data_IF_781110922983
#
_entry.id   IF_781110922983
#
_cell.length_a   1.000
_cell.length_b   1.000
_cell.length_c   1.000
_cell.angle_alpha   90.00
_cell.angle_beta   90.00
_cell.angle_gamma   90.00
#
_symmetry.space_group_name_H-M   'P 1'
#
loop_
_entity.id
_entity.type
_entity.pdbx_description
1 polymer ?
#
# COMPACT_ATOMS: atom_id res chain seq x y z
N UNK A 1 -20.72 -2.45 -11.40
CA UNK A 1 -19.73 -3.43 -10.95
C UNK A 1 -20.36 -4.66 -12.06
N UNK A 2 -19.00 -5.59 -12.23
CA UNK A 2 -19.14 -7.06 -13.43
C UNK A 2 -19.75 -8.00 -12.07
N UNK A 3 -20.79 -8.32 -11.48
CA UNK A 3 -20.61 -9.43 -10.23
C UNK A 3 -20.15 -10.37 -10.68
N UNK A 4 -20.03 -11.30 -12.31
CA UNK A 4 -19.34 -12.36 -12.77
C UNK A 4 -17.89 -12.45 -12.60
N UNK A 5 -17.38 -11.10 -12.90
CA UNK A 5 -16.39 -10.05 -12.46
C UNK A 5 -15.64 -10.33 -11.53
N UNK A 6 -16.24 -9.62 -10.32
CA UNK A 6 -15.76 -9.26 -8.89
C UNK A 6 -16.12 -10.87 -8.27
N UNK A 7 -16.57 -11.31 -8.96
CA UNK A 7 -16.32 -13.00 -8.48
C UNK A 7 -15.37 -14.02 -8.78
N UNK A 8 -15.15 -14.01 -10.24
CA UNK A 8 -13.51 -14.54 -10.70
C UNK A 8 -12.68 -13.92 -9.73
N UNK A 9 -12.02 -12.03 -9.99
CA UNK A 9 -11.09 -11.78 -9.56
C UNK A 9 -11.11 -12.03 -7.83
N UNK A 10 -11.89 -12.12 -7.21
CA UNK A 10 -12.26 -12.40 -5.38
C UNK A 10 -11.41 -13.96 -5.86
N UNK A 11 -12.00 -15.24 -6.41
CA UNK A 11 -11.21 -16.10 -6.04
C UNK A 11 -9.87 -16.24 -6.61
N UNK A 12 -9.18 -16.08 -7.85
CA UNK A 12 -8.09 -15.52 -8.16
C UNK A 12 -7.10 -15.01 -7.08
N UNK A 13 -7.77 -13.87 -6.64
CA UNK A 13 -6.69 -13.37 -5.60
C UNK A 13 -6.71 -14.36 -4.13
N UNK A 14 -7.71 -14.61 -3.88
CA UNK A 14 -7.95 -15.72 -2.71
C UNK A 14 -6.74 -16.78 -3.10
N UNK A 15 -6.90 -17.09 -3.98
CA UNK A 15 -6.01 -18.14 -4.50
C UNK A 15 -4.41 -18.03 -4.30
N UNK A 16 -4.32 -16.80 -5.03
CA UNK A 16 -3.14 -16.03 -4.77
C UNK A 16 -2.67 -16.01 -3.49
N UNK A 17 -3.76 -15.04 -3.06
CA UNK A 17 -3.13 -14.73 -1.14
C UNK A 17 -3.01 -16.28 -0.17
N UNK A 18 -3.91 -17.54 -0.76
CA UNK A 18 -2.84 -18.77 -0.13
C UNK A 18 -2.21 -19.35 -0.39
N UNK A 19 -1.55 -19.00 -1.86
CA UNK A 19 -0.36 -19.40 -2.54
C UNK A 19 0.25 -18.13 -1.49
N UNK A 20 0.79 -17.16 -1.61
CA UNK A 20 1.99 -16.23 -0.52
C UNK A 20 1.72 -16.88 1.06
N UNK A 21 0.30 -17.43 1.29
CA UNK A 21 0.91 -18.04 2.87
C UNK A 21 1.76 -19.19 2.75
N UNK A 22 1.59 -20.08 1.93
CA UNK A 22 1.83 -21.35 1.49
C UNK A 22 2.94 -21.43 1.83
N UNK A 23 3.59 -20.44 0.16
CA UNK A 23 5.12 -20.15 -0.29
C UNK A 23 6.27 -19.93 1.00
N UNK A 24 5.02 -18.54 1.87
CA UNK A 24 6.25 -17.76 2.65
C UNK A 24 6.33 -18.77 3.83
N UNK A 25 5.83 -19.87 3.85
CA UNK A 25 6.09 -20.69 5.06
C UNK A 25 7.47 -22.22 4.69
N UNK A 26 7.64 -21.55 3.47
CA UNK A 26 9.21 -22.63 2.91
C UNK A 26 9.97 -21.99 2.82
N UNK A 27 9.93 -20.28 2.81
CA UNK A 27 11.28 -19.31 3.56
C UNK A 27 11.87 -19.55 4.52
N UNK A 28 13.32 -19.86 4.54
CA UNK A 28 13.42 -20.50 5.72
C UNK A 28 14.05 -19.06 6.63
N UNK A 29 13.56 -19.26 7.68
CA UNK A 29 13.61 -17.51 8.88
C UNK A 29 15.22 -17.53 9.04
N UNK A 30 16.28 -18.18 8.81
CA UNK A 30 17.24 -17.50 9.53
C UNK A 30 18.36 -17.76 8.79
N UNK A 31 18.02 -17.19 6.98
CA UNK A 31 19.66 -16.34 6.50
C UNK A 31 20.03 -15.26 6.33
N UNK A 32 19.64 -14.91 7.61
CA UNK A 32 20.20 -13.17 7.22
C UNK A 32 20.53 -12.61 8.92
N UNK A 33 20.38 -13.62 9.97
CA UNK A 33 20.93 -12.91 11.13
C UNK A 33 19.62 -11.70 11.68
N UNK A 34 18.83 -11.25 10.79
CA UNK A 34 17.41 -10.85 11.33
C UNK A 34 16.35 -11.07 12.81
N UNK A 35 15.84 -10.21 13.39
CA UNK A 35 15.48 -10.91 14.56
C UNK A 35 13.63 -11.36 13.41
N UNK A 36 13.60 -10.87 12.43
CA UNK A 36 11.96 -11.28 11.69
C UNK A 36 12.54 -11.81 10.24
N UNK A 37 12.23 -13.18 10.49
CA UNK A 37 12.21 -14.07 9.08
C UNK A 37 11.72 -13.42 8.02
N UNK A 38 12.52 -13.72 6.71
CA UNK A 38 12.14 -13.29 5.24
C UNK A 38 10.47 -13.87 5.17
N UNK A 39 10.13 -14.65 5.61
CA UNK A 39 8.70 -15.24 5.44
C UNK A 39 7.52 -14.31 5.46
N UNK A 40 8.02 -13.40 7.00
CA UNK A 40 6.68 -12.27 7.59
C UNK A 40 5.78 -11.61 6.19
N UNK A 41 6.77 -10.91 5.58
CA UNK A 41 6.22 -10.08 5.11
C UNK A 41 5.31 -10.78 3.35
N UNK A 42 5.54 -11.82 2.89
CA UNK A 42 4.84 -12.74 1.76
C UNK A 42 3.76 -13.20 2.87
N UNK A 43 3.62 -13.73 3.77
CA UNK A 43 2.86 -14.25 4.86
C UNK A 43 1.87 -13.21 5.02
N UNK A 44 2.30 -11.97 5.88
CA UNK A 44 1.36 -10.80 5.75
C UNK A 44 0.23 -10.20 4.86
N UNK A 45 1.16 -9.90 3.45
CA UNK A 45 0.84 -9.71 2.52
C UNK A 45 -0.51 -10.43 1.87
N UNK A 46 0.25 -12.35 2.24
CA UNK A 46 -1.05 -13.28 1.96
C UNK A 46 -2.31 -13.19 2.50
N UNK A 47 -1.94 -13.32 3.63
CA UNK A 47 -3.28 -13.40 5.09
C UNK A 47 -4.39 -11.72 4.96
N UNK A 48 -3.51 -10.63 4.60
CA UNK A 48 -4.75 -9.46 4.40
C UNK A 48 -4.93 -10.02 3.27
N UNK A 49 -4.32 -10.53 1.79
CA UNK A 49 -5.16 -10.10 0.24
C UNK A 49 -6.46 -11.54 0.84
N UNK A 50 -5.98 -12.30 1.12
CA UNK A 50 -7.21 -13.58 1.27
C UNK A 50 -8.33 -12.96 1.93
N UNK A 51 -8.19 -12.33 2.80
CA UNK A 51 -9.28 -11.85 3.83
C UNK A 51 -9.78 -10.50 3.03
N UNK A 52 -9.62 -10.04 2.37
CA UNK A 52 -9.72 -8.91 1.46
C UNK A 52 -10.74 -9.28 0.30
N UNK A 53 -10.06 -10.28 -0.47
CA UNK A 53 -11.05 -11.59 -0.84
C UNK A 53 -12.18 -11.98 -0.48
N UNK A 54 -12.00 -13.06 0.35
CA UNK A 54 -13.53 -13.63 1.05
C UNK A 54 -14.44 -12.31 1.51
N UNK A 55 -13.75 -11.01 1.96
CA UNK A 55 -15.10 -9.74 1.97
C UNK A 55 -15.51 -9.60 0.71
N UNK A 56 -14.44 -9.75 -0.44
CA UNK A 56 -15.42 -9.20 -1.49
C UNK A 56 -15.96 -9.94 -2.32
N UNK A 57 -15.94 -11.25 -2.21
CA UNK A 57 -16.76 -12.81 -2.51
C UNK A 57 -18.19 -12.43 -2.12
N UNK A 58 -17.87 -12.19 -0.33
CA UNK A 58 -18.99 -12.06 0.54
C UNK A 58 -20.12 -11.15 -0.33
N UNK A 59 -19.15 -9.78 -0.35
CA UNK A 59 -20.46 -8.85 -0.74
C UNK A 59 -20.95 -8.73 -2.19
N UNK A 60 -20.15 -9.60 -2.98
CA UNK A 60 -20.38 -10.12 -4.84
C UNK A 60 -22.15 -10.61 -4.18
N UNK A 61 -22.06 -12.06 -3.29
CA UNK A 61 -23.02 -12.75 -2.82
C UNK A 61 -24.55 -10.95 -2.63
N UNK A 62 -24.31 -10.61 -1.40
CA UNK A 62 -25.01 -9.78 -0.28
C UNK A 62 -25.19 -8.53 -0.99
N UNK A 63 -24.74 -7.72 -1.71
CA UNK A 63 -24.98 -6.54 -2.47
C UNK A 63 -25.94 -6.41 -3.90
N UNK A 64 -27.06 -5.80 -4.07
CA UNK A 64 -27.22 -5.23 -5.24
C UNK A 64 -26.22 -4.47 -6.05
N UNK A 65 -26.13 -4.70 -7.63
CA UNK A 65 -25.25 -3.88 -7.62
C UNK A 65 -25.02 -2.65 -7.72
N UNK A 66 -24.28 -1.87 -7.03
CA UNK A 66 -24.44 -0.14 -7.30
C UNK A 66 -23.75 -0.11 -8.35
N UNK A 67 -25.01 0.99 -9.27
CA UNK A 67 -24.68 1.42 -10.84
C UNK A 67 -23.63 1.56 -10.69
N UNK A 68 -22.69 1.49 -11.54
CA UNK A 68 -21.38 2.54 -11.61
C UNK A 68 -21.75 3.40 -12.58
N UNK A 69 -21.77 4.83 -11.87
CA UNK A 69 -21.58 6.38 -12.86
C UNK A 69 -20.07 5.93 -13.58
N UNK A 70 -20.56 6.34 -14.69
CA UNK A 70 -19.13 6.33 -15.51
C UNK A 70 -18.12 7.44 -15.08
N UNK A 71 -17.46 6.63 -13.71
CA UNK A 71 -16.46 8.20 -14.14
C UNK A 71 -15.86 8.76 -14.81
N UNK A 72 -15.91 9.81 -15.83
CA UNK A 72 -15.21 10.47 -16.68
C UNK A 72 -13.81 10.82 -16.25
N UNK A 73 -12.73 10.05 -17.54
CA UNK A 73 -11.39 9.91 -16.69
C UNK A 73 -10.58 11.55 -16.53
N UNK A 74 -10.79 11.89 -15.12
CA UNK A 74 -9.81 12.83 -14.30
C UNK A 74 -8.53 13.07 -15.24
N UNK A 75 -8.54 13.61 -16.36
CA UNK A 75 -6.55 13.82 -16.74
C UNK A 75 -6.17 14.56 -16.51
N UNK A 76 -7.06 15.40 -15.25
CA UNK A 76 -6.36 16.46 -14.80
C UNK A 76 -5.59 16.03 -13.45
N UNK A 77 -6.35 15.35 -12.67
CA UNK A 77 -6.15 14.67 -11.27
C UNK A 77 -5.04 13.09 -11.57
N UNK A 78 -5.00 12.57 -12.62
CA UNK A 78 -4.25 11.50 -13.57
C UNK A 78 -2.82 12.42 -13.35
N UNK A 79 -2.58 13.33 -14.20
CA UNK A 79 -1.41 14.38 -14.50
C UNK A 79 -0.92 14.82 -13.02
N UNK A 80 -1.68 15.50 -12.29
CA UNK A 80 -1.17 15.66 -10.60
C UNK A 80 -0.70 14.59 -10.26
N UNK A 81 -1.24 13.02 -9.77
CA UNK A 81 -0.79 12.22 -9.28
C UNK A 81 0.52 11.41 -10.06
N UNK A 82 0.34 11.81 -11.22
CA UNK A 82 1.48 11.29 -12.00
C UNK A 82 3.05 11.98 -11.70
N UNK A 83 2.61 13.36 -11.54
CA UNK A 83 3.57 14.39 -12.23
C UNK A 83 4.50 13.83 -10.17
N UNK A 84 3.97 14.29 -9.34
CA UNK A 84 3.42 13.71 -7.60
C UNK A 84 4.22 12.54 -7.50
N UNK A 85 4.18 11.36 -8.37
CA UNK A 85 5.05 10.13 -8.33
C UNK A 85 6.17 10.01 -9.31
N UNK A 86 6.57 10.82 -9.68
CA UNK A 86 8.23 10.85 -11.00
C UNK A 86 8.55 12.03 -9.37
N UNK A 87 8.34 13.09 -8.59
CA UNK A 87 8.71 13.79 -7.70
C UNK A 87 8.94 13.01 -6.57
N UNK A 88 8.21 12.16 -6.37
CA UNK A 88 8.14 10.93 -5.34
C UNK A 88 9.82 10.13 -5.25
N UNK A 89 9.72 9.66 -6.75
CA UNK A 89 10.64 9.12 -7.01
C UNK A 89 12.21 9.43 -7.01
N UNK A 90 12.21 10.77 -7.71
CA UNK A 90 13.05 11.37 -7.57
C UNK A 90 14.11 12.13 -5.91
N UNK A 91 12.98 12.46 -5.58
CA UNK A 91 13.12 12.52 -3.97
C UNK A 91 13.44 12.05 -3.38
N UNK A 92 12.99 10.41 -3.47
CA UNK A 92 13.47 9.66 -2.58
C UNK A 92 14.68 9.18 -1.85
N UNK A 93 15.69 9.45 -2.84
CA UNK A 93 16.89 9.37 -2.15
C UNK A 93 17.44 10.48 -1.13
N UNK A 94 17.32 11.83 -1.84
CA UNK A 94 17.71 12.66 -1.21
C UNK A 94 17.00 13.35 0.14
N UNK A 95 15.54 13.17 -0.10
CA UNK A 95 14.59 13.65 1.11
C UNK A 95 14.28 12.45 2.13
N UNK A 96 14.28 11.43 1.74
CA UNK A 96 14.32 10.17 2.63
C UNK A 96 12.57 9.48 2.08
N UNK A 97 12.04 8.28 2.53
CA UNK A 97 10.74 7.61 2.62
C UNK A 97 9.91 8.44 3.37
N UNK A 98 10.23 8.73 4.58
CA UNK A 98 9.06 9.41 5.36
C UNK A 98 8.07 10.39 4.71
N UNK A 99 9.31 11.32 4.60
CA UNK A 99 8.62 12.81 3.93
C UNK A 99 8.14 12.95 2.62
N UNK A 100 9.26 12.44 1.60
CA UNK A 100 8.43 12.19 0.27
C UNK A 100 7.49 11.58 0.44
N UNK A 101 6.68 9.83 0.75
CA UNK A 101 5.94 9.75 0.75
C UNK A 101 4.35 10.60 1.76
N UNK A 102 4.95 10.93 2.92
CA UNK A 102 3.95 12.11 3.14
C UNK A 102 3.68 12.77 2.38
N UNK A 103 4.51 13.43 1.70
CA UNK A 103 3.86 14.40 0.42
C UNK A 103 2.95 13.93 -0.49
N UNK A 104 3.56 13.25 -1.08
CA UNK A 104 3.18 11.95 -1.92
C UNK A 104 1.41 12.01 -1.92
N UNK A 105 1.24 11.41 -0.23
CA UNK A 105 -0.17 11.05 0.07
C UNK A 105 -0.80 12.25 -0.26
N UNK A 106 -0.41 13.21 0.70
CA UNK A 106 -0.92 14.14 0.84
C UNK A 106 -1.36 15.13 -0.29
N UNK A 107 -0.72 14.92 -1.23
CA UNK A 107 -1.37 15.62 -2.62
C UNK A 107 -2.02 14.68 -3.74
N UNK A 108 -1.77 13.59 -3.27
CA UNK A 108 -3.01 12.31 -3.66
C UNK A 108 -4.20 12.17 -3.34
N UNK A 109 -4.29 12.67 -1.98
CA UNK A 109 -5.71 12.38 -0.98
C UNK A 109 -6.41 14.04 -1.17
N UNK A 110 -5.66 14.85 -1.29
CA UNK A 110 -6.11 16.54 -1.82
C UNK A 110 -6.70 16.85 -3.41
N UNK A 111 -5.68 15.45 -3.99
CA UNK A 111 -6.56 15.61 -5.21
C UNK A 111 -7.62 14.97 -5.59
N UNK A 112 -7.71 14.06 -4.73
CA UNK A 112 -8.93 12.88 -4.69
C UNK A 112 -10.10 13.78 -4.14
N UNK A 113 -9.78 13.66 -2.79
CA UNK A 113 -10.59 14.63 -1.71
C UNK A 113 -10.74 16.14 -1.20
N UNK A 114 -11.23 17.16 -1.81
CA UNK A 114 -11.02 17.96 -1.70
C UNK A 114 -12.12 18.41 -0.64
N UNK A 115 -11.63 19.12 1.03
CA UNK A 115 -12.24 19.07 1.73
C UNK A 115 -11.98 18.88 3.12
N UNK A 116 -11.09 17.81 3.32
CA UNK A 116 -10.79 16.98 4.27
C UNK A 116 -9.22 16.86 4.72
N UNK A 117 -8.59 18.20 4.71
CA UNK A 117 -7.01 18.24 4.74
C UNK A 117 -6.56 17.70 6.06
N UNK A 118 -7.23 17.81 7.08
CA UNK A 118 -6.56 17.68 8.41
C UNK A 118 -6.58 16.13 8.68
N UNK A 119 -7.41 15.18 7.98
CA UNK A 119 -7.69 14.14 7.94
C UNK A 119 -6.63 12.82 6.44
N UNK A 120 -6.68 14.11 5.44
CA UNK A 120 -5.50 13.55 4.91
C UNK A 120 -3.87 14.08 5.41
N UNK A 121 -3.68 14.95 6.27
CA UNK A 121 -2.41 15.07 7.23
C UNK A 121 -2.63 13.84 8.16
N UNK A 122 -3.49 13.39 8.61
CA UNK A 122 -3.21 12.56 9.76
C UNK A 122 -2.95 11.10 8.81
N UNK A 123 -3.42 10.58 8.33
CA UNK A 123 -3.64 9.38 7.68
C UNK A 123 -2.28 9.46 6.81
N UNK A 124 -1.99 10.73 5.93
CA UNK A 124 -0.40 10.79 5.00
C UNK A 124 0.47 10.35 6.48
N UNK A 125 1.10 10.97 7.31
CA UNK A 125 1.84 11.29 8.75
C UNK A 125 1.84 9.82 9.17
N UNK A 126 0.57 9.37 9.47
CA UNK A 126 0.59 7.93 10.51
C UNK A 126 0.83 6.96 9.39
N UNK A 127 0.72 6.94 7.90
CA UNK A 127 0.99 5.57 7.22
C UNK A 127 2.72 5.81 6.47
N UNK A 128 2.80 7.06 6.57
CA UNK A 128 3.92 7.28 5.49
C UNK A 128 4.94 6.82 7.05
N UNK A 129 5.09 7.35 8.69
CA UNK A 129 5.66 6.74 9.83
C UNK A 129 5.84 5.58 10.10
N UNK A 130 4.16 4.84 9.96
CA UNK A 130 4.04 3.31 10.25
C UNK A 130 5.19 2.60 9.53
N UNK A 131 4.61 3.24 8.44
CA UNK A 131 4.99 2.02 6.90
C UNK A 131 6.64 1.54 7.56
N UNK A 132 7.45 2.69 7.42
CA UNK A 132 8.97 3.44 8.14
C UNK A 132 9.35 2.45 9.16
N UNK A 133 8.18 2.68 10.40
CA UNK A 133 8.58 1.91 11.89
C UNK A 133 8.83 -0.06 11.57
N UNK A 134 7.67 0.25 10.74
CA UNK A 134 7.10 -1.53 10.44
C UNK A 134 8.51 -2.02 9.88
N UNK A 135 8.82 -1.33 8.87
CA UNK A 135 9.82 -1.68 8.20
C UNK A 135 11.56 -1.91 8.10
N UNK A 136 11.65 -0.88 8.84
CA UNK A 136 13.38 -0.28 9.69
C UNK A 136 13.03 -0.66 11.49
N UNK A 137 12.20 -1.11 11.77
CA UNK A 137 12.47 -1.74 12.97
C UNK A 137 11.95 -2.86 13.44
N UNK A 138 10.83 -3.19 12.69
CA UNK A 138 10.35 -4.65 13.06
C UNK A 138 10.89 -5.32 11.97
N UNK A 139 11.14 -5.39 10.82
CA UNK A 139 11.36 -6.21 9.54
C UNK A 139 13.53 -5.93 9.96
N UNK A 140 13.89 -5.00 10.45
CA UNK A 140 15.35 -4.67 9.94
C UNK A 140 15.50 -4.64 8.59
N UNK A 141 14.73 -4.14 7.63
CA UNK A 141 14.67 -3.80 6.33
C UNK A 141 15.42 -2.24 6.30
N UNK A 142 16.05 -1.66 5.14
CA UNK A 142 16.81 -0.91 4.69
C UNK A 142 15.80 0.23 3.99
N UNK A 143 15.16 1.36 4.76
CA UNK A 143 14.48 2.54 4.05
C UNK A 143 15.62 3.42 4.26
N UNK A 144 15.69 4.62 2.82
CA UNK A 144 16.11 6.30 2.99
C UNK A 144 15.27 6.76 4.26
N UNK A 145 16.27 7.10 5.45
CA UNK A 145 15.73 7.25 6.53
C UNK A 145 15.33 9.02 6.16
N UNK A 146 15.90 9.95 6.82
CA UNK A 146 16.15 11.36 6.95
C UNK A 146 16.88 11.94 5.81
N UNK A 147 16.17 13.31 5.33
CA UNK A 147 17.31 13.54 4.34
C UNK A 147 18.55 13.54 4.71
N UNK A 148 19.34 13.35 3.34
CA UNK A 148 20.77 12.95 3.34
C UNK A 148 21.57 14.06 4.07
N UNK A 149 21.04 15.31 3.49
CA UNK A 149 21.55 16.72 4.00
C UNK A 149 21.11 17.48 5.48
N UNK A 150 20.50 16.61 6.15
CA UNK A 150 20.31 16.73 7.50
C UNK A 150 21.11 15.60 8.94
N UNK A 151 22.12 15.03 8.24
CA UNK A 151 23.21 14.17 8.98
C UNK A 151 22.94 13.30 9.94
N UNK A 152 21.52 13.25 10.36
CA UNK A 152 20.78 12.50 11.15
C UNK A 152 21.04 11.21 10.77
N UNK A 153 21.73 10.03 11.45
CA UNK A 153 21.89 8.53 11.59
C UNK A 153 20.71 7.35 11.32
#
# INVERSE_FOLDING_TARGET
MNKTFDRYAGIAFLAIGALFIVESQKITSSAYGSNVGANIFPLGLGIFLSLMSVRLIYETFRYKAAEKEKEMLDYKRFGIIFTAAVLYAYFLEDVGFVLSTFAFLLIGFQTMQQGKWLTSVIIAAAFSYGVYFLFVHVMDGTLPGFPSWLGLP
#
